data_IF_804313115945
#
_entry.id   IF_804313115945
#
_cell.length_a   1.000
_cell.length_b   1.000
_cell.length_c   1.000
_cell.angle_alpha   90.00
_cell.angle_beta   90.00
_cell.angle_gamma   90.00
#
_symmetry.space_group_name_H-M   'P 1'
#
loop_
_entity.id
_entity.type
_entity.pdbx_description
1 polymer ?
#
# COMPACT_ATOMS: atom_id res chain seq x y z
N UNK A 1 -13.89 -12.58 -4.25
CA UNK A 1 -14.18 -11.36 -3.74
C UNK A 1 -12.69 -10.80 -3.21
N UNK A 2 -12.44 -9.36 -2.99
CA UNK A 2 -11.03 -9.11 -2.55
C UNK A 2 -11.29 -9.06 -1.34
N UNK A 3 -9.54 -9.25 -0.81
CA UNK A 3 -9.91 -8.86 0.55
C UNK A 3 -8.10 -8.97 1.08
N UNK A 4 -7.21 -8.96 1.90
CA UNK A 4 -6.22 -8.49 2.18
C UNK A 4 -5.60 -10.06 1.46
N UNK A 5 -4.09 -9.67 0.77
CA UNK A 5 -3.31 -11.16 0.17
C UNK A 5 -2.74 -11.55 1.63
N UNK A 6 -2.92 -12.95 1.44
CA UNK A 6 -2.33 -13.70 2.46
C UNK A 6 -1.14 -14.50 2.13
N UNK A 7 -0.23 -14.22 3.41
CA UNK A 7 1.05 -14.75 3.18
C UNK A 7 0.92 -16.07 3.78
N UNK A 8 1.16 -17.16 3.19
CA UNK A 8 1.45 -18.45 3.70
C UNK A 8 2.07 -18.98 5.13
N UNK A 9 1.68 -19.39 5.90
CA UNK A 9 2.26 -19.48 7.59
C UNK A 9 3.66 -20.18 7.50
N UNK A 10 3.77 -20.84 6.31
CA UNK A 10 4.81 -21.30 6.22
C UNK A 10 5.53 -21.59 4.92
N UNK A 11 6.25 -20.82 4.44
CA UNK A 11 7.02 -20.11 3.15
C UNK A 11 8.01 -22.25 2.84
N UNK A 12 7.48 -23.14 2.59
CA UNK A 12 8.49 -23.58 1.71
C UNK A 12 8.95 -23.80 0.66
N UNK A 13 9.20 -22.54 0.60
CA UNK A 13 10.52 -22.43 -0.71
C UNK A 13 11.62 -22.40 -0.78
N UNK A 14 12.17 -23.21 -1.37
CA UNK A 14 13.52 -23.45 -1.27
C UNK A 14 14.60 -23.23 -2.32
N UNK A 15 13.47 -21.90 -3.10
CA UNK A 15 14.24 -21.61 -4.52
C UNK A 15 13.64 -19.81 -3.67
N UNK A 16 15.01 -18.88 -3.42
CA UNK A 16 14.99 -17.59 -3.49
C UNK A 16 14.30 -16.70 -4.01
N UNK A 17 13.94 -17.24 -5.44
CA UNK A 17 13.26 -16.37 -7.09
C UNK A 17 12.05 -16.58 -6.04
N UNK A 18 11.32 -17.62 -5.70
CA UNK A 18 10.20 -17.68 -5.98
C UNK A 18 9.32 -17.16 -4.50
N UNK A 19 10.33 -17.09 -3.57
CA UNK A 19 10.13 -15.95 -2.25
C UNK A 19 10.16 -14.56 -2.64
N UNK A 20 11.09 -14.51 -3.40
CA UNK A 20 11.40 -12.93 -3.81
C UNK A 20 9.93 -12.38 -4.51
N UNK A 21 9.59 -13.16 -5.36
CA UNK A 21 8.11 -13.30 -6.33
C UNK A 21 7.10 -12.87 -5.08
N UNK A 22 6.86 -13.79 -3.97
CA UNK A 22 6.16 -13.34 -3.50
C UNK A 22 5.89 -12.57 -2.92
N UNK A 23 7.42 -11.89 -2.52
CA UNK A 23 7.21 -10.94 -1.58
C UNK A 23 6.88 -9.76 -2.60
N UNK A 24 7.24 -9.61 -3.65
CA UNK A 24 6.80 -8.34 -4.58
C UNK A 24 4.94 -8.57 -4.54
N UNK A 25 4.25 -9.39 -4.87
CA UNK A 25 3.30 -9.05 -4.63
C UNK A 25 2.41 -8.39 -3.22
N UNK A 26 3.08 -8.05 -2.06
CA UNK A 26 2.84 -7.38 -1.04
C UNK A 26 3.03 -5.95 -1.12
N UNK A 27 4.27 -5.81 -1.71
CA UNK A 27 4.20 -4.18 -2.54
C UNK A 27 3.69 -3.66 -3.35
N UNK A 28 3.15 -4.34 -4.42
CA UNK A 28 2.45 -3.63 -5.65
C UNK A 28 1.21 -3.04 -4.81
N UNK A 29 0.11 -3.83 -4.00
CA UNK A 29 -0.69 -2.85 -3.64
C UNK A 29 -0.59 -1.33 -3.41
N UNK A 30 0.50 -1.20 -2.45
CA UNK A 30 0.96 -0.03 -2.09
C UNK A 30 2.19 0.96 -2.35
N UNK A 31 3.07 0.38 -3.20
CA UNK A 31 4.61 0.69 -3.33
C UNK A 31 4.22 1.08 -4.72
N UNK A 32 3.64 0.67 -5.85
CA UNK A 32 3.42 1.08 -7.16
C UNK A 32 3.20 2.52 -7.16
N UNK A 33 2.34 2.54 -6.20
CA UNK A 33 1.58 3.93 -5.97
C UNK A 33 3.01 4.91 -5.94
N UNK A 34 2.90 6.13 -6.73
CA UNK A 34 4.06 7.26 -6.36
C UNK A 34 3.81 7.98 -4.87
N UNK A 35 2.66 7.59 -4.67
CA UNK A 35 2.54 8.10 -2.98
C UNK A 35 3.36 7.61 -1.70
N UNK A 36 4.17 6.31 -2.00
CA UNK A 36 4.90 5.46 -0.95
C UNK A 36 5.95 5.06 -1.36
N UNK A 37 6.38 5.42 -2.60
CA UNK A 37 8.08 4.47 -3.02
C UNK A 37 9.16 5.12 -2.41
N UNK A 38 9.32 6.50 -1.98
CA UNK A 38 10.16 7.31 -1.84
C UNK A 38 9.78 8.13 -0.64
N UNK A 39 8.70 7.74 0.26
CA UNK A 39 8.50 8.91 1.44
C UNK A 39 8.32 7.55 2.77
N UNK A 40 9.42 8.45 3.79
CA UNK A 40 9.38 7.40 5.07
C UNK A 40 8.38 7.82 5.93
N UNK A 41 8.05 7.00 6.52
CA UNK A 41 6.40 7.22 7.14
C UNK A 41 6.49 5.43 7.94
N UNK A 42 5.82 5.79 9.15
CA UNK A 42 5.58 4.92 10.04
C UNK A 42 3.54 4.38 10.39
N UNK A 43 3.10 5.46 9.44
CA UNK A 43 1.82 5.32 9.42
C UNK A 43 0.92 5.96 8.70
N UNK A 44 -0.75 5.64 8.49
CA UNK A 44 -0.86 6.13 6.99
C UNK A 44 -1.20 7.34 6.73
N UNK A 45 -1.43 8.30 8.11
CA UNK A 45 -1.63 9.31 8.71
C UNK A 45 -0.17 10.20 8.01
N UNK A 46 0.85 9.86 8.34
CA UNK A 46 2.01 10.66 7.85
C UNK A 46 2.49 10.38 6.40
N UNK A 47 1.30 9.62 5.69
CA UNK A 47 1.59 9.95 4.18
C UNK A 47 1.09 10.95 3.61
N UNK A 48 1.76 11.72 2.57
CA UNK A 48 1.03 13.06 2.02
C UNK A 48 -0.47 12.74 1.46
N UNK A 49 -1.05 11.71 0.97
CA UNK A 49 -2.03 11.16 0.03
C UNK A 49 -2.52 9.98 0.21
N UNK A 50 -3.52 9.89 1.82
CA UNK A 50 -3.93 8.84 2.09
C UNK A 50 -4.55 8.26 1.19
N UNK A 51 -5.52 8.86 -0.10
CA UNK A 51 -6.74 8.31 -0.34
C UNK A 51 -5.93 7.97 -1.80
N UNK A 52 -4.79 8.36 -2.21
CA UNK A 52 -4.13 7.70 -3.36
C UNK A 52 -4.01 6.08 -2.69
N UNK A 53 -3.32 6.10 -1.69
CA UNK A 53 -3.42 4.46 -0.70
C UNK A 53 -4.83 4.26 -1.00
N UNK A 54 -5.95 4.75 -0.58
CA UNK A 54 -6.83 3.82 -0.58
C UNK A 54 -7.29 3.20 -1.89
N UNK A 55 -6.96 4.09 -3.04
CA UNK A 55 -7.32 4.14 -4.37
C UNK A 55 -6.78 2.48 -5.06
N UNK A 56 -5.52 2.47 -4.33
CA UNK A 56 -4.44 1.11 -5.04
C UNK A 56 -5.21 -0.03 -4.32
N UNK A 57 -5.28 -0.01 -2.77
CA UNK A 57 -5.71 -0.39 -2.17
C UNK A 57 -7.06 -1.30 -2.56
N UNK A 58 -8.04 -0.58 -2.60
CA UNK A 58 -9.84 -0.84 -2.87
C UNK A 58 -9.47 -1.23 -4.66
N UNK A 59 -8.38 -0.95 -5.79
CA UNK A 59 -8.54 -1.18 -6.83
C UNK A 59 -7.73 -2.75 -6.81
N UNK A 60 -6.56 -3.16 -5.91
CA UNK A 60 -5.90 -4.48 -5.34
C UNK A 60 -7.45 -5.45 -5.14
N UNK A 61 -8.11 -5.05 -3.98
CA UNK A 61 -9.16 -6.03 -3.66
C UNK A 61 -10.38 -6.08 -4.53
N UNK A 62 -10.44 -4.85 -5.68
CA UNK A 62 -11.96 -5.59 -6.04
C UNK A 62 -11.27 -5.07 -7.72
N UNK A 63 -10.32 -6.07 -8.08
CA UNK A 63 -9.65 -6.23 -9.22
C UNK A 63 -10.39 -6.01 -11.11
N UNK A 64 -11.90 -6.07 -10.63
CA UNK A 64 -12.88 -6.14 -11.66
C UNK A 64 -13.43 -4.49 -11.80
N UNK A 65 -12.69 -3.38 -10.62
CA UNK A 65 -12.99 -2.39 -10.82
C UNK A 65 -11.94 -1.37 -11.59
N UNK A 66 -12.62 -0.27 -12.75
CA UNK A 66 -12.21 0.51 -13.35
C UNK A 66 -11.64 1.46 -11.99
N UNK A 67 -10.34 1.78 -12.57
CA UNK A 67 -9.84 3.30 -11.64
C UNK A 67 -10.29 4.24 -11.87
N UNK A 68 -11.15 4.68 -12.54
CA UNK A 68 -11.83 5.90 -13.24
C UNK A 68 -12.81 6.06 -12.27
N UNK A 69 -13.60 5.01 -11.95
CA UNK A 69 -14.86 4.59 -11.10
C UNK A 69 -14.50 5.07 -9.81
N UNK A 70 -13.26 5.27 -9.00
CA UNK A 70 -13.05 5.21 -7.76
C UNK A 70 -12.92 7.04 -7.31
N UNK A 71 -12.04 7.52 -8.80
CA UNK A 71 -12.00 9.13 -8.40
C UNK A 71 -12.48 9.73 -8.87
N UNK A 72 -12.99 11.01 -8.82
CA UNK A 72 -14.30 11.81 -9.49
C UNK A 72 -15.78 11.42 -8.50
N UNK A 73 -16.02 10.70 -7.38
CA UNK A 73 -16.62 10.25 -6.99
C UNK A 73 -17.00 10.73 -5.61
N UNK A 74 -17.71 10.53 -4.84
CA UNK A 74 -18.32 10.63 -3.38
C UNK A 74 -17.96 9.52 -2.75
N UNK A 75 -17.33 9.35 -1.65
CA UNK A 75 -16.59 8.47 -1.02
C UNK A 75 -17.44 8.35 0.06
N UNK A 76 -17.84 7.25 0.99
CA UNK A 76 -18.78 7.43 2.39
C UNK A 76 -16.85 7.43 3.28
N UNK A 77 -17.13 8.15 4.22
CA UNK A 77 -16.08 8.26 5.12
C UNK A 77 -15.89 6.37 5.99
N UNK A 78 -16.57 6.41 6.21
CA UNK A 78 -16.87 4.73 7.11
C UNK A 78 -15.94 4.18 5.85
N UNK A 79 -16.29 3.84 5.13
CA UNK A 79 -16.01 2.75 3.82
C UNK A 79 -14.51 2.85 3.72
N UNK A 80 -14.38 4.29 3.47
CA UNK A 80 -12.89 4.11 3.49
C UNK A 80 -11.99 3.39 4.55
N UNK A 81 -12.41 4.18 5.52
CA UNK A 81 -12.00 3.59 7.09
C UNK A 81 -11.42 1.79 7.21
N UNK A 82 -12.64 1.11 6.97
CA UNK A 82 -13.10 0.46 6.83
C UNK A 82 -11.59 -0.52 5.58
N UNK A 83 -11.81 -0.05 4.50
CA UNK A 83 -10.74 -0.51 3.40
C UNK A 83 -9.45 -0.12 3.90
N UNK A 84 -9.32 0.52 4.37
CA UNK A 84 -7.49 1.39 4.99
C UNK A 84 -7.59 0.19 6.02
N UNK A 85 -8.19 0.29 6.93
CA UNK A 85 -8.27 -0.61 8.35
C UNK A 85 -7.33 -2.13 8.33
N UNK A 86 -8.00 -2.95 6.88
CA UNK A 86 -7.46 -3.81 6.34
C UNK A 86 -6.24 -4.40 6.62
N UNK A 87 -5.43 -2.83 6.25
CA UNK A 87 -3.93 -3.05 6.13
C UNK A 87 -2.60 -2.22 6.78
N UNK A 88 -3.31 -1.07 7.34
CA UNK A 88 -3.16 -0.27 8.62
C UNK A 88 -3.66 -0.04 9.97
N UNK A 89 -2.82 -0.14 10.85
CA UNK A 89 -3.74 -0.26 12.13
C UNK A 89 -4.16 0.96 12.21
N UNK A 90 -5.17 1.39 13.38
CA UNK A 90 -5.49 2.61 14.13
C UNK A 90 -6.17 3.73 12.96
N UNK A 91 -6.41 2.98 11.74
CA UNK A 91 -7.31 4.17 10.92
C UNK A 91 -8.26 4.68 11.61
N UNK A 92 -8.94 5.85 11.46
CA UNK A 92 -10.08 6.06 12.00
C UNK A 92 -10.76 7.27 11.15
N UNK A 93 -12.77 7.21 11.35
CA UNK A 93 -13.30 8.15 10.31
C UNK A 93 -12.69 9.71 10.45
N UNK A 94 -12.64 10.09 11.99
CA UNK A 94 -11.77 11.37 12.22
C UNK A 94 -10.53 11.67 11.87
N UNK A 95 -9.58 10.37 11.88
CA UNK A 95 -8.58 11.04 10.89
C UNK A 95 -8.52 11.67 9.53
N UNK A 96 -9.42 10.91 8.84
CA UNK A 96 -9.50 11.11 7.43
C UNK A 96 -10.16 12.25 7.20
N UNK A 97 -11.31 12.36 8.09
CA UNK A 97 -12.17 14.14 8.39
C UNK A 97 -11.24 15.13 8.24
N UNK A 98 -10.25 14.96 9.54
CA UNK A 98 -9.66 16.10 10.13
C UNK A 98 -8.19 16.37 8.57
N UNK A 99 -7.94 15.36 7.77
CA UNK A 99 -7.18 15.41 7.00
C UNK A 99 -7.19 16.05 6.28
N UNK A 100 -8.57 15.96 5.82
CA UNK A 100 -9.59 16.48 4.37
C UNK A 100 -10.76 17.05 4.24
N UNK A 101 -10.53 18.41 5.36
CA UNK A 101 -11.50 18.93 5.65
C UNK A 101 -12.11 19.79 4.77
N UNK A 102 -11.27 19.83 3.62
CA UNK A 102 -11.89 21.08 2.33
C UNK A 102 -12.70 20.07 1.50
N UNK A 103 -12.63 18.93 1.43
CA UNK A 103 -13.39 17.89 0.53
C UNK A 103 -14.26 17.03 1.36
N UNK A 104 -14.59 17.18 2.32
CA UNK A 104 -15.44 16.53 3.16
C UNK A 104 -16.31 17.31 3.58
N UNK A 105 -17.74 16.47 3.20
CA UNK A 105 -19.02 16.59 2.88
C UNK A 105 -19.66 16.45 4.75
N UNK A 106 -19.99 16.99 5.42
CA UNK A 106 -20.86 16.61 6.45
C UNK A 106 -22.37 16.63 6.74
N UNK A 107 -23.10 16.92 5.93
CA UNK A 107 -24.21 16.47 5.18
C UNK A 107 -24.38 14.93 5.05
N UNK A 108 -23.53 14.42 4.38
CA UNK A 108 -23.48 13.33 3.68
C UNK A 108 -22.14 12.04 4.15
N UNK A 109 -21.45 12.66 4.82
CA UNK A 109 -20.69 11.77 5.53
C UNK A 109 -19.76 11.35 4.54
N UNK A 110 -19.26 11.90 3.58
CA UNK A 110 -18.29 11.42 2.34
C UNK A 110 -17.24 12.92 1.98
N UNK A 111 -16.49 12.43 1.50
CA UNK A 111 -15.00 12.76 1.09
C UNK A 111 -15.78 13.09 -0.85
N UNK A 112 -15.16 14.05 -0.82
CA UNK A 112 -15.12 13.82 -2.71
C UNK A 112 -13.40 13.40 -3.31
N UNK A 113 -13.51 12.45 -3.77
CA UNK A 113 -12.16 11.92 -4.17
C UNK A 113 -11.83 11.98 -5.64
N UNK A 114 -11.16 13.06 -5.65
CA UNK A 114 -10.47 13.84 -7.29
C UNK A 114 -9.18 12.89 -7.27
N UNK A 115 -9.09 11.62 -8.02
CA UNK A 115 -7.78 11.19 -8.76
C UNK A 115 -6.76 12.11 -9.54
N UNK A 116 -6.04 11.15 -10.11
CA UNK A 116 -5.51 11.34 -11.56
C UNK A 116 -4.00 12.00 -11.31
N UNK A 117 -3.77 10.70 -10.61
CA UNK A 117 -2.18 10.66 -10.68
C UNK A 117 -1.49 9.90 -11.95
N UNK A 118 -0.25 10.49 -12.54
CA UNK A 118 0.61 9.77 -13.45
C UNK A 118 1.41 8.90 -12.77
N UNK A 119 1.74 6.87 -13.31
CA UNK A 119 2.29 6.71 -12.62
C UNK A 119 3.66 6.93 -14.30
N UNK A 120 4.56 6.63 -13.22
CA UNK A 120 6.40 6.29 -13.65
C UNK A 120 6.44 4.75 -14.49
N UNK A 121 7.44 4.84 -15.81
CA UNK A 121 7.62 3.90 -16.31
C UNK A 121 8.55 3.09 -14.99
N UNK A 122 8.77 2.85 -13.86
CA UNK A 122 9.08 2.36 -13.19
C UNK A 122 8.81 0.49 -12.60
N UNK A 123 9.17 -0.09 -12.03
CA UNK A 123 8.67 -1.43 -11.30
C UNK A 123 9.57 -1.41 -9.98
N UNK A 124 8.98 -2.62 -9.32
CA UNK A 124 10.01 -2.67 -7.67
C UNK A 124 10.39 -4.41 -7.95
N UNK A 125 11.47 -4.15 -7.06
CA UNK A 125 12.04 -5.65 -7.01
C UNK A 125 12.44 -5.56 -5.27
N UNK A 126 12.15 -6.78 -4.70
CA UNK A 126 12.40 -7.12 -3.56
C UNK A 126 13.83 -7.55 -3.75
N UNK A 127 14.61 -7.10 -3.57
CA UNK A 127 16.56 -7.35 -2.85
C UNK A 127 17.09 -8.52 -1.95
N UNK A 128 16.17 -8.22 -0.44
CA UNK A 128 16.42 -9.27 0.38
C UNK A 128 14.98 -9.01 1.44
N UNK A 129 15.28 -9.44 2.49
CA UNK A 129 14.62 -9.70 3.64
C UNK A 129 15.06 -10.11 5.18
N UNK A 130 14.06 -10.03 5.73
CA UNK A 130 14.95 -10.49 7.28
C UNK A 130 13.23 -10.36 8.29
N UNK A 131 12.92 -11.27 8.86
CA UNK A 131 12.11 -12.45 9.51
C UNK A 131 12.75 -11.76 10.78
N UNK A 132 11.67 -11.39 11.91
CA UNK A 132 12.07 -11.24 13.42
C UNK A 132 10.73 -11.85 13.87
N UNK A 133 10.09 -13.05 14.27
CA UNK A 133 8.63 -13.47 14.78
C UNK A 133 7.51 -13.15 13.73
N UNK A 134 6.23 -12.35 14.35
CA UNK A 134 5.77 -11.12 13.15
C UNK A 134 5.99 -10.22 12.64
N UNK A 135 7.44 -10.03 12.50
CA UNK A 135 7.48 -8.63 11.69
C UNK A 135 8.06 -9.56 10.67
N UNK A 136 8.18 -9.12 9.70
CA UNK A 136 8.65 -9.52 8.24
C UNK A 136 8.98 -7.80 7.13
N UNK A 137 10.39 -7.58 7.52
CA UNK A 137 10.90 -6.25 6.76
C UNK A 137 11.68 -6.77 5.16
N UNK A 138 11.03 -5.88 4.01
CA UNK A 138 11.63 -5.89 2.75
C UNK A 138 12.57 -5.30 2.20
N UNK A 139 13.56 -5.35 1.76
CA UNK A 139 14.18 -5.00 1.09
C UNK A 139 13.97 -4.18 -0.07
N UNK A 140 13.70 -3.39 -0.89
CA UNK A 140 13.11 -3.38 -1.96
C UNK A 140 13.91 -2.22 -2.69
N UNK A 141 14.29 -2.00 -4.22
CA UNK A 141 14.32 -0.93 -5.11
C UNK A 141 13.55 -0.72 -5.99
N UNK A 142 13.30 0.25 -6.94
CA UNK A 142 12.95 0.84 -7.89
C UNK A 142 14.00 0.53 -8.66
N UNK A 143 13.36 0.21 -10.09
CA UNK A 143 13.84 -0.01 -11.39
C UNK A 143 12.95 0.68 -12.79
N UNK A 144 14.02 1.51 -13.44
CA UNK A 144 13.55 1.90 -14.85
C UNK A 144 12.86 0.92 -15.43
N UNK A 145 12.03 0.87 -15.73
CA UNK A 145 11.00 -0.06 -17.03
C UNK A 145 11.57 0.15 -18.30
N UNK A 146 12.23 1.17 -18.80
CA UNK A 146 13.17 1.33 -19.66
C UNK A 146 14.68 0.53 -19.89
N UNK A 147 15.61 0.92 -18.80
CA UNK A 147 16.52 0.15 -18.76
C UNK A 147 16.98 -1.51 -17.97
N UNK A 148 15.85 -1.16 -17.49
CA UNK A 148 16.15 -2.43 -16.47
C UNK A 148 17.27 -2.36 -15.14
N UNK A 149 17.36 -1.13 -14.99
CA UNK A 149 18.33 -0.53 -13.81
C UNK A 149 18.30 -0.01 -12.67
N UNK A 150 18.07 -0.07 -11.33
CA UNK A 150 17.85 0.45 -10.68
C UNK A 150 17.83 2.19 -10.20
N UNK A 151 16.74 2.69 -9.81
CA UNK A 151 17.12 4.02 -9.50
C UNK A 151 18.16 4.50 -8.58
N UNK A 152 18.86 5.62 -8.86
CA UNK A 152 19.99 5.66 -7.42
C UNK A 152 19.47 6.44 -6.39
N UNK A 153 19.38 6.16 -4.74
CA UNK A 153 18.83 5.97 -4.10
C UNK A 153 17.44 5.65 -3.68
N UNK A 154 17.51 4.42 -4.53
CA UNK A 154 15.70 3.99 -4.23
C UNK A 154 15.85 2.90 -3.47
N UNK A 155 16.68 2.48 -2.75
CA UNK A 155 16.87 1.50 -1.65
C UNK A 155 15.73 1.96 -0.22
N UNK A 156 14.69 0.97 -0.43
CA UNK A 156 14.04 1.34 0.84
C UNK A 156 13.50 -0.23 2.24
N UNK A 157 13.03 0.32 3.09
CA UNK A 157 12.74 -1.21 3.50
C UNK A 157 11.41 -0.69 4.16
N UNK A 158 10.62 -1.57 3.55
CA UNK A 158 8.76 -2.24 4.36
C UNK A 158 8.43 -2.80 5.42
N UNK A 159 8.00 -2.31 6.73
CA UNK A 159 8.15 -3.09 7.46
C UNK A 159 6.35 -3.63 7.19
N UNK A 160 6.14 -5.24 7.26
CA UNK A 160 4.67 -5.36 7.63
C UNK A 160 4.67 -6.40 9.06
N UNK A 161 4.13 -6.30 9.70
CA UNK A 161 3.27 -7.81 10.48
C UNK A 161 2.30 -8.45 9.94
N UNK A 162 2.87 -9.68 10.42
CA UNK A 162 2.05 -11.14 9.78
C UNK A 162 1.37 -11.47 10.86
N UNK A 163 -0.25 -11.67 10.67
CA UNK A 163 -1.60 -12.29 11.53
C UNK A 163 -1.71 -13.71 11.45
N UNK A 164 -2.32 -14.25 12.32
CA UNK A 164 -2.54 -15.57 12.46
C UNK A 164 -3.49 -15.69 11.18
N UNK A 165 -4.57 -15.08 11.15
CA UNK A 165 -4.97 -15.27 9.65
C UNK A 165 -4.72 -15.48 8.50
N UNK A 166 -3.43 -14.89 8.69
CA UNK A 166 -2.88 -14.93 7.22
C UNK A 166 -2.65 -13.40 6.48
N UNK A 167 -3.36 -12.68 7.04
CA UNK A 167 -3.74 -11.36 6.66
C UNK A 167 -2.02 -10.66 7.10
N UNK A 168 -1.79 -9.19 6.54
CA UNK A 168 -0.70 -8.26 7.47
C UNK A 168 -1.46 -6.89 7.51
N UNK A 169 -0.67 -6.31 8.30
CA UNK A 169 -0.76 -4.82 8.31
C UNK A 169 0.60 -4.58 7.82
N UNK A 170 0.87 -3.08 7.38
CA UNK A 170 1.99 -2.22 7.10
C UNK A 170 2.16 -0.86 8.25
N UNK A 171 3.77 -1.75 8.55
CA UNK A 171 4.33 -1.20 9.99
C UNK A 171 4.48 0.62 9.22
N UNK A 172 5.67 0.32 8.19
CA UNK A 172 6.37 1.71 8.20
C UNK A 172 7.11 1.22 6.86
N UNK A 173 7.66 2.02 6.35
CA UNK A 173 8.54 2.35 5.28
C UNK A 173 9.41 3.30 5.46
N UNK A 174 10.91 2.73 5.25
CA UNK A 174 12.25 3.78 5.34
C UNK A 174 13.65 3.57 4.41
N UNK A 175 14.21 4.76 3.88
CA UNK A 175 14.91 4.27 3.35
C UNK A 175 15.95 3.87 3.64
N UNK A 176 16.69 2.70 3.03
CA UNK A 176 18.03 1.62 3.50
C UNK A 176 19.52 2.52 3.65
#
# INVERSE_FOLDING_TARGET
>A
PGGCPVIPDRLLWEDADQRIQLYERYLEPVLTSTALGSIEWDSLMEIPRPLWVFEDLYCHDHPDTDPFDVYGTDWPVDEMAVQLSRYFDGVTEEQLINKYQDIYDPASGTLHYEGGRGGGPYYLRVTGWEEDGDRLTLHYEEYSAATGEPYEDSACLLTVRLLEDGSFRYLGNHKA
#
